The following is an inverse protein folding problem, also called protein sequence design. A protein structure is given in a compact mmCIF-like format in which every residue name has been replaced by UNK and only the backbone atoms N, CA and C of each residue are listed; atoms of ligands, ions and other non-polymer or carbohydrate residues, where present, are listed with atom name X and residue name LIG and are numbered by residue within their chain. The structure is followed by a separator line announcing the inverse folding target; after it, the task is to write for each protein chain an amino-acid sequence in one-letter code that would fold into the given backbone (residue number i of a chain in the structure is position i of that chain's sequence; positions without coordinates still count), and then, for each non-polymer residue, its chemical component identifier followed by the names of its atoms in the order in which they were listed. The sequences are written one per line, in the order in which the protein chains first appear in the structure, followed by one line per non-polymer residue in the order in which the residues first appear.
data_IF_518418594397
#
_entry.id   IF_518418594397
#
_cell.length_a   1.000
_cell.length_b   1.000
_cell.length_c   1.000
_cell.angle_alpha   90.00
_cell.angle_beta   90.00
_cell.angle_gamma   90.00
#
_symmetry.space_group_name_H-M   'P 1'
#
loop_
_entity.id
_entity.type
_entity.pdbx_description
1 polymer ?
#
# COMPACT_ATOMS: atom_id res chain seq x y z
N UNK A 1 -3.26 -50.09 3.79
CA UNK A 1 -2.92 -49.73 2.47
C UNK A 1 -4.01 -48.16 2.97
N UNK A 2 -3.45 -47.54 3.07
CA UNK A 2 -4.03 -45.83 2.74
C UNK A 2 -2.71 -45.07 2.71
N UNK A 3 -2.38 -44.27 1.40
CA UNK A 3 -2.01 -43.29 1.02
C UNK A 3 -2.19 -42.44 1.53
N UNK A 4 -1.67 -41.86 1.87
CA UNK A 4 -1.79 -40.54 2.57
C UNK A 4 -0.74 -39.33 2.27
N UNK A 5 -1.27 -38.92 0.90
CA UNK A 5 -0.53 -38.01 0.02
C UNK A 5 -0.26 -36.50 0.33
N UNK A 6 1.20 -36.38 1.15
CA UNK A 6 1.64 -35.25 1.95
C UNK A 6 1.44 -34.31 0.78
N UNK A 7 0.51 -33.34 1.11
CA UNK A 7 0.80 -32.32 0.02
C UNK A 7 1.53 -31.09 0.43
N UNK A 8 2.77 -31.20 -0.17
CA UNK A 8 3.77 -30.48 0.00
C UNK A 8 3.20 -28.97 0.16
N UNK A 9 3.75 -28.18 1.01
CA UNK A 9 3.44 -26.96 1.32
C UNK A 9 4.81 -26.52 0.16
N UNK A 10 3.89 -25.51 -1.45
CA UNK A 10 5.17 -24.82 -1.98
C UNK A 10 5.59 -23.81 -0.51
N UNK A 11 6.80 -23.59 -0.97
CA UNK A 11 7.50 -22.73 -0.29
C UNK A 11 7.15 -21.65 -1.28
N UNK A 12 6.05 -20.58 -0.43
CA UNK A 12 5.82 -19.21 -1.16
C UNK A 12 7.06 -18.05 -0.80
N UNK A 13 7.35 -17.68 -2.12
CA UNK A 13 8.42 -17.08 -1.87
C UNK A 13 8.50 -16.12 -0.71
N UNK A 14 9.33 -15.65 0.02
CA UNK A 14 9.50 -15.17 1.53
C UNK A 14 8.71 -13.71 1.21
N UNK A 15 7.40 -13.61 1.66
CA UNK A 15 6.75 -12.49 1.56
C UNK A 15 7.48 -11.24 2.44
N UNK A 16 8.02 -10.24 2.20
CA UNK A 16 8.57 -8.80 1.65
C UNK A 16 7.99 -7.74 2.29
N UNK A 17 6.91 -7.19 2.44
CA UNK A 17 6.29 -6.10 2.44
C UNK A 17 4.81 -7.02 3.18
N UNK A 18 4.74 -6.15 4.57
CA UNK A 18 3.21 -6.70 5.47
C UNK A 18 2.57 -5.15 5.03
N UNK A 19 1.26 -5.73 4.35
CA UNK A 19 0.35 -3.94 4.13
C UNK A 19 -0.67 -4.45 5.14
N UNK A 20 -0.43 -4.08 6.57
CA UNK A 20 -1.63 -4.15 7.63
C UNK A 20 -3.10 -2.85 7.25
N UNK A 21 -3.88 -2.87 8.07
CA UNK A 21 -4.87 -1.84 8.19
C UNK A 21 -5.74 -2.30 9.38
N UNK A 22 -6.45 -1.09 9.66
CA UNK A 22 -6.89 -1.07 11.21
C UNK A 22 -8.55 -1.80 10.68
N UNK A 23 -8.99 -1.89 9.83
CA UNK A 23 -10.20 -2.46 9.32
C UNK A 23 -10.75 -2.25 8.11
N UNK A 24 -11.05 -3.16 7.69
CA UNK A 24 -11.94 -3.93 6.05
C UNK A 24 -12.08 -2.47 5.46
N UNK A 25 -12.66 -1.59 5.91
CA UNK A 25 -13.30 -0.61 5.45
C UNK A 25 -11.92 0.39 5.16
N UNK A 26 -10.88 0.50 5.45
CA UNK A 26 -9.43 1.10 5.13
C UNK A 26 -8.99 0.25 3.95
N UNK A 27 -9.28 -0.98 3.20
CA UNK A 27 -9.30 -1.08 1.97
C UNK A 27 -9.21 -0.69 0.56
N UNK A 28 -10.22 -0.09 0.53
CA UNK A 28 -10.21 0.92 -0.55
C UNK A 28 -8.97 1.54 -0.73
N UNK A 29 -8.66 2.50 0.19
CA UNK A 29 -7.28 2.94 0.20
C UNK A 29 -6.19 2.05 -0.03
N UNK A 30 -6.16 1.35 0.46
CA UNK A 30 -4.63 0.34 0.67
C UNK A 30 -4.53 -0.65 -0.33
N UNK A 31 -5.58 -0.71 -1.00
CA UNK A 31 -5.20 -1.87 -2.53
C UNK A 31 -4.76 -1.44 -3.19
N UNK A 32 -4.65 0.22 -3.35
CA UNK A 32 -3.91 0.81 -3.73
C UNK A 32 -2.10 0.57 -3.98
N UNK A 33 -1.59 0.05 -2.78
CA UNK A 33 -0.25 0.06 -2.43
C UNK A 33 -0.35 -1.53 -2.35
N UNK A 34 -1.41 -2.27 -2.46
CA UNK A 34 -1.35 -3.65 -2.80
C UNK A 34 -1.06 -3.80 -4.21
N UNK A 35 -1.85 -3.24 -5.41
CA UNK A 35 -1.90 -3.16 -6.72
C UNK A 35 -0.38 -2.76 -7.33
N UNK A 36 0.20 -1.53 -6.54
CA UNK A 36 1.60 -1.36 -7.28
C UNK A 36 2.85 -2.15 -6.30
N UNK A 37 2.48 -2.43 -5.50
CA UNK A 37 3.57 -4.24 -5.54
C UNK A 37 3.56 -5.08 -6.34
N UNK A 38 2.30 -5.55 -6.39
CA UNK A 38 1.91 -6.42 -7.45
C UNK A 38 2.67 -5.88 -8.84
N UNK A 39 2.28 -4.76 -9.25
CA UNK A 39 2.71 -4.48 -10.43
C UNK A 39 4.40 -4.07 -11.08
N UNK A 40 4.91 -4.23 -9.50
CA UNK A 40 6.48 -3.84 -9.08
C UNK A 40 6.97 -5.56 -9.20
N UNK A 41 6.24 -6.50 -8.91
CA UNK A 41 6.92 -7.66 -8.56
C UNK A 41 7.19 -8.06 -7.40
N UNK A 42 6.82 -7.06 -5.97
CA UNK A 42 7.30 -7.21 -4.44
C UNK A 42 6.36 -7.94 -3.80
N UNK A 43 6.90 -9.09 -3.42
CA UNK A 43 6.04 -10.53 -2.80
C UNK A 43 5.44 -9.61 -1.55
N UNK A 44 4.19 -9.41 -1.52
CA UNK A 44 3.58 -9.22 -0.27
C UNK A 44 2.37 -9.92 0.24
N UNK A 45 2.13 -9.34 1.38
CA UNK A 45 0.63 -9.66 2.41
C UNK A 45 -0.13 -8.82 2.61
N UNK A 46 -1.15 -9.03 2.57
CA UNK A 46 -2.61 -7.80 3.34
C UNK A 46 -3.11 -8.64 4.09
N UNK A 47 -3.42 -7.59 5.59
CA UNK A 47 -3.75 -8.47 6.90
C UNK A 47 -4.16 -7.33 7.02
N UNK A 48 -5.70 -7.27 7.74
CA UNK A 48 -6.48 -6.50 8.39
C UNK A 48 -6.28 -7.24 10.09
N UNK A 49 -5.44 -5.91 10.81
CA UNK A 49 -5.22 -5.81 11.78
C UNK A 49 -5.66 -4.51 13.05
N UNK A 50 -6.16 -4.81 13.88
CA UNK A 50 -6.75 -3.55 14.82
C UNK A 50 -6.14 -3.39 15.36
N UNK A 51 -5.53 -1.84 15.86
CA UNK A 51 -4.48 -1.65 17.01
C UNK A 51 -5.22 -1.47 18.75
N UNK A 52 -6.98 -1.12 18.30
CA UNK A 52 -7.84 -1.17 19.64
C UNK A 52 -8.29 -2.39 19.93
N UNK A 53 -8.89 -3.18 18.21
CA UNK A 53 -9.93 -4.24 18.75
C UNK A 53 -9.16 -5.54 18.76
N UNK A 54 -7.92 -5.86 18.40
CA UNK A 54 -6.97 -6.84 18.37
C UNK A 54 -5.72 -6.17 18.53
N UNK A 55 -5.45 -5.82 19.84
CA UNK A 55 -3.75 -5.52 20.07
C UNK A 55 -2.81 -6.54 20.04
N UNK A 56 -2.99 -7.54 20.71
CA UNK A 56 -2.47 -8.69 20.40
C UNK A 56 -1.75 -9.54 19.51
N UNK A 57 -3.16 -9.17 18.31
CA UNK A 57 -2.72 -10.09 17.19
C UNK A 57 -1.71 -8.80 16.54
N UNK A 58 -1.66 -7.63 16.68
CA UNK A 58 -1.00 -6.67 16.14
C UNK A 58 0.50 -6.77 16.89
N UNK A 59 0.67 -7.05 17.70
CA UNK A 59 1.95 -7.46 18.57
C UNK A 59 2.71 -8.58 18.00
N UNK A 60 1.86 -9.68 17.79
CA UNK A 60 2.37 -10.86 17.64
C UNK A 60 3.07 -10.52 15.96
N UNK A 61 1.81 -9.87 15.09
CA UNK A 61 2.50 -9.56 14.05
C UNK A 61 4.01 -8.73 13.52
N UNK A 62 3.90 -7.78 14.44
CA UNK A 62 4.65 -6.52 14.09
C UNK A 62 6.20 -7.37 14.70
N UNK A 63 5.95 -8.37 16.16
CA UNK A 63 7.49 -9.08 16.73
C UNK A 63 7.77 -9.35 15.65
N UNK A 64 6.94 -10.68 15.13
CA UNK A 64 7.71 -11.89 14.05
C UNK A 64 7.37 -11.39 12.60
N UNK A 65 7.51 -10.17 12.28
CA UNK A 65 7.61 -10.00 10.89
C UNK A 65 9.13 -10.34 10.58
N UNK A 66 10.06 -9.68 10.93
CA UNK A 66 11.17 -9.76 10.48
C UNK A 66 11.91 -11.49 10.33
N UNK A 67 11.04 -12.34 11.18
CA UNK A 67 11.66 -13.69 11.35
C UNK A 67 10.78 -14.46 10.06
N UNK A 68 9.60 -14.02 9.43
CA UNK A 68 9.28 -14.27 8.42
C UNK A 68 10.02 -13.81 7.61
N UNK A 69 10.80 -13.09 7.37
CA UNK A 69 11.25 -12.36 6.14
C UNK A 69 11.22 -11.43 5.82
N UNK A 70 10.02 -10.54 6.66
CA UNK A 70 9.20 -9.22 5.92
C UNK A 70 10.41 -8.01 6.29
N UNK A 71 10.59 -7.22 5.40
CA UNK A 71 11.40 -5.98 5.38
C UNK A 71 10.89 -4.34 5.68
N UNK A 72 9.69 -4.48 5.53
CA UNK A 72 9.14 -3.39 5.64
C UNK A 72 7.47 -3.28 5.57
N UNK A 73 6.85 -2.78 6.26
CA UNK A 73 5.51 -2.63 6.68
C UNK A 73 4.86 -1.86 6.65
N UNK A 74 3.54 -1.96 5.03
CA UNK A 74 3.47 -0.73 5.07
C UNK A 74 1.57 -0.61 6.16
N UNK A 75 1.48 0.32 6.65
CA UNK A 75 0.07 0.29 7.50
C UNK A 75 -0.29 1.58 7.65
N UNK A 76 -2.46 1.37 7.06
CA UNK A 76 -3.13 2.24 6.96
C UNK A 76 -3.91 2.33 7.97
N UNK A 77 -4.13 3.26 8.55
CA UNK A 77 -5.13 3.64 9.77
C UNK A 77 -5.85 4.91 9.43
N UNK A 78 -7.18 5.14 10.45
CA UNK A 78 -7.92 6.42 9.83
C UNK A 78 -8.52 6.65 11.40
N UNK A 79 -8.65 8.29 11.80
CA UNK A 79 -8.72 9.28 12.73
C UNK A 79 -7.37 8.93 14.02
N UNK A 80 -7.79 8.14 14.99
CA UNK A 80 -6.98 8.18 15.96
C UNK A 80 -6.00 6.66 15.66
N UNK A 81 -5.08 7.41 14.75
CA UNK A 81 -4.80 6.35 13.44
C UNK A 81 -3.02 5.56 14.16
N UNK A 82 -3.14 5.19 15.15
CA UNK A 82 -2.31 4.78 16.31
C UNK A 82 -1.69 3.38 15.84
N UNK A 83 -2.21 1.98 14.75
CA UNK A 83 -1.91 1.49 13.99
C UNK A 83 -0.35 1.29 13.63
N UNK A 84 0.16 2.63 12.94
CA UNK A 84 1.89 2.48 12.81
C UNK A 84 2.54 2.89 13.79
N UNK A 85 2.28 3.63 14.80
CA UNK A 85 2.80 4.15 15.90
C UNK A 85 3.32 3.04 16.67
N UNK A 86 2.38 2.19 16.88
CA UNK A 86 2.21 0.71 18.05
C UNK A 86 2.83 -0.27 17.17
N UNK A 87 2.87 -0.07 15.86
CA UNK A 87 3.71 -1.57 14.69
C UNK A 87 4.87 -0.80 14.94
N UNK A 88 5.38 0.06 14.82
CA UNK A 88 7.26 0.62 14.77
C UNK A 88 7.50 0.46 16.42
N UNK A 89 6.56 0.71 17.46
CA UNK A 89 7.39 0.23 18.53
C UNK A 89 8.02 -1.08 19.21
N UNK A 90 7.17 -2.32 18.24
CA UNK A 90 7.01 -3.63 18.23
C UNK A 90 8.24 -4.89 17.21
N UNK A 91 9.31 -3.78 16.14
CA UNK A 91 9.45 -4.18 15.10
C UNK A 91 10.70 -2.99 14.95
N UNK A 92 11.79 -3.32 14.57
CA UNK A 92 12.90 -2.35 14.06
C UNK A 92 12.66 -2.11 12.52
N UNK A 93 12.00 -2.81 11.88
CA UNK A 93 11.74 -3.23 10.78
C UNK A 93 11.23 -1.85 10.21
N UNK A 94 11.26 -0.82 8.43
CA UNK A 94 10.75 -0.01 8.53
C UNK A 94 9.40 0.22 8.49
N UNK A 95 8.54 1.37 9.27
CA UNK A 95 6.91 1.33 9.19
C UNK A 95 6.58 2.22 8.09
N UNK A 96 5.63 2.14 7.41
CA UNK A 96 5.12 3.38 6.73
C UNK A 96 4.17 3.77 6.62
N UNK A 97 3.66 4.36 7.45
CA UNK A 97 2.13 5.21 7.54
C UNK A 97 1.41 5.22 6.42
N UNK A 98 -0.41 5.00 6.33
CA UNK A 98 -1.10 5.89 5.73
C UNK A 98 -1.64 6.43 5.92
N UNK A 99 -2.30 7.59 6.44
CA UNK A 99 -3.59 8.31 6.64
C UNK A 99 -4.41 7.83 5.96
N UNK A 100 -5.35 7.35 6.26
CA UNK A 100 -6.99 6.97 5.57
C UNK A 100 -7.44 8.31 6.33
N UNK A 101 -8.03 8.93 4.48
CA UNK A 101 -9.38 10.02 4.84
C UNK A 101 -10.63 9.31 6.24
N UNK A 102 -10.47 10.27 6.74
CA UNK A 102 -11.86 10.30 8.07
C UNK A 102 -12.89 11.29 7.58
N UNK A 103 -14.06 11.35 7.96
CA UNK A 103 -15.07 11.95 7.30
C UNK A 103 -15.17 13.34 8.54
N UNK A 104 -14.84 13.28 9.66
CA UNK A 104 -14.45 14.71 10.50
C UNK A 104 -13.60 15.71 9.87
N UNK A 105 -12.49 15.05 9.73
CA UNK A 105 -11.13 15.99 9.54
C UNK A 105 -10.94 15.99 8.23
N UNK A 106 -11.19 15.23 7.00
CA UNK A 106 -10.73 15.06 5.65
C UNK A 106 -9.44 14.42 6.09
N UNK A 107 -8.71 12.96 6.92
CA UNK A 107 -7.60 12.67 7.14
C UNK A 107 -6.64 13.57 8.26
N UNK A 108 -6.88 14.57 8.29
CA UNK A 108 -5.93 15.77 8.79
C UNK A 108 -5.79 14.88 10.28
N UNK A 109 -7.00 14.58 11.11
CA UNK A 109 -6.59 13.73 12.48
C UNK A 109 -5.82 12.31 12.33
N UNK A 110 -6.03 11.59 11.19
CA UNK A 110 -4.81 10.19 10.77
C UNK A 110 -3.99 11.00 10.69
N UNK A 111 -3.40 11.75 10.09
CA UNK A 111 -2.09 12.50 9.53
C UNK A 111 -1.41 12.68 10.37
N UNK A 112 -2.08 13.24 11.56
CA UNK A 112 -1.19 14.29 12.65
C UNK A 112 -0.81 13.08 13.81
N UNK A 113 -1.92 12.17 14.04
CA UNK A 113 -1.95 10.86 14.54
C UNK A 113 -0.63 9.73 14.47
N UNK A 114 -0.44 9.68 13.23
CA UNK A 114 0.93 9.09 12.64
C UNK A 114 1.80 9.54 12.44
N UNK A 115 2.08 11.25 12.19
CA UNK A 115 3.20 11.64 12.51
C UNK A 115 4.43 12.21 13.57
N UNK A 116 3.12 12.12 14.53
CA UNK A 116 3.41 13.23 16.09
C UNK A 116 4.27 11.73 16.70
N UNK A 117 5.00 11.16 16.22
CA UNK A 117 5.84 10.00 16.99
C UNK A 117 6.57 10.43 18.07
N UNK A 118 7.35 10.06 19.33
CA UNK A 118 8.18 10.02 20.18
C UNK A 118 9.37 10.21 19.50
N UNK A 119 10.57 10.64 20.14
CA UNK A 119 12.01 10.45 19.41
C UNK A 119 12.29 8.92 19.69
N UNK A 120 13.14 8.30 18.54
CA UNK A 120 13.22 6.94 18.91
C UNK A 120 12.16 5.66 18.14
N UNK A 121 11.40 6.42 18.14
CA UNK A 121 10.46 5.50 17.15
C UNK A 121 9.66 6.04 15.85
N UNK A 122 10.12 5.82 15.06
CA UNK A 122 10.38 6.74 13.70
C UNK A 122 9.09 5.80 12.92
N UNK A 123 8.03 6.49 12.14
CA UNK A 123 7.35 6.14 11.62
C UNK A 123 7.03 6.86 10.11
N UNK A 124 7.89 6.08 8.80
CA UNK A 124 7.44 7.18 7.72
C UNK A 124 6.50 7.50 6.71
N UNK A 125 5.74 8.62 7.71
CA UNK A 125 4.12 9.16 7.48
C UNK A 125 4.04 9.85 5.85
N UNK A 126 3.66 9.00 4.92
CA UNK A 126 2.96 9.32 3.76
C UNK A 126 1.51 10.46 3.85
N UNK A 127 1.35 10.52 2.21
CA UNK A 127 0.29 11.18 2.17
C UNK A 127 -1.04 10.83 2.38
N UNK A 128 -2.02 11.52 2.91
CA UNK A 128 -3.59 11.38 3.06
C UNK A 128 -3.93 10.03 1.87
N UNK A 129 -4.94 9.24 2.45
CA UNK A 129 -5.48 8.21 0.75
C UNK A 129 -4.71 7.80 -0.49
N UNK A 130 -5.52 7.76 -1.22
CA UNK A 130 -4.83 6.57 -2.14
C UNK A 130 -3.69 7.20 -2.58
N UNK A 131 -3.10 8.65 -3.05
CA UNK A 131 -1.83 8.84 -3.03
C UNK A 131 -0.50 8.59 -2.49
N UNK A 132 -1.04 8.53 -1.17
CA UNK A 132 -0.27 7.90 0.64
C UNK A 132 0.05 6.55 -0.36
N UNK A 133 -1.39 5.65 -0.14
CA UNK A 133 -1.18 4.52 -0.61
C UNK A 133 -0.27 3.57 -1.28
N UNK A 134 0.03 5.00 -2.57
CA UNK A 134 0.66 4.43 -3.82
C UNK A 134 2.00 5.12 -3.63
N UNK A 135 2.49 5.93 -3.10
CA UNK A 135 3.64 6.19 -2.12
C UNK A 135 4.29 4.99 -1.17
N UNK A 136 3.45 4.65 -1.00
CA UNK A 136 3.82 3.78 0.62
C UNK A 136 4.64 2.72 -0.05
N UNK A 137 3.81 1.84 -1.03
CA UNK A 137 4.34 0.44 -1.97
C UNK A 137 5.68 1.31 -2.77
N UNK A 138 5.59 2.33 -3.82
CA UNK A 138 6.92 2.52 -4.50
C UNK A 138 8.42 3.02 -3.02
N UNK A 139 7.87 3.67 -2.05
CA UNK A 139 8.78 3.99 -0.84
C UNK A 139 9.30 2.41 -0.29
N UNK A 140 8.45 1.37 -0.49
CA UNK A 140 8.92 0.03 0.26
C UNK A 140 10.11 -0.08 -0.59
N UNK A 141 9.67 -0.35 -2.04
CA UNK A 141 10.13 -0.77 -3.51
C UNK A 141 11.60 0.00 -3.04
N UNK A 142 12.09 0.86 -3.24
CA UNK A 142 12.72 1.28 -3.10
C UNK A 142 13.73 0.74 -2.07
N UNK A 143 13.30 0.94 -0.95
CA UNK A 143 14.05 0.27 0.37
C UNK A 143 14.43 -1.11 -0.01
N UNK A 144 13.28 -1.76 -0.28
CA UNK A 144 13.82 -3.22 -0.88
C UNK A 144 14.99 -3.07 -1.86
N UNK A 145 14.93 -2.08 -3.00
CA UNK A 145 15.76 -1.68 -4.15
C UNK A 145 17.12 -1.48 -3.63
N UNK A 146 17.64 -1.37 -2.68
CA UNK A 146 18.88 -1.36 -2.09
C UNK A 146 19.68 -3.07 -2.02
N UNK A 147 19.05 -4.19 -1.52
CA UNK A 147 19.56 -5.00 -1.35
C UNK A 147 19.00 -5.59 -2.93
N UNK A 148 18.03 -5.56 -3.34
CA UNK A 148 17.50 -6.92 -4.68
C UNK A 148 17.29 -5.53 -6.11
N UNK A 149 18.44 -5.91 -6.83
CA UNK A 149 18.53 -5.22 -7.99
C UNK A 149 17.06 -5.09 -8.94
N UNK A 150 16.59 -6.39 -8.97
CA UNK A 150 15.33 -6.53 -9.52
C UNK A 150 14.05 -5.36 -9.54
N UNK A 151 14.15 -5.34 -7.91
CA UNK A 151 13.03 -4.30 -7.59
C UNK A 151 13.80 -3.06 -8.26
N UNK A 152 14.76 -2.61 -7.97
CA UNK A 152 15.41 -1.47 -8.10
C UNK A 152 15.22 -1.26 -9.97
N UNK A 153 15.22 -1.70 -10.75
CA UNK A 153 14.83 -1.68 -12.08
C UNK A 153 13.50 -1.62 -12.23
N UNK A 154 12.67 -2.37 -12.06
CA UNK A 154 11.21 -2.01 -11.82
C UNK A 154 10.78 -1.00 -11.55
N UNK A 155 11.27 0.24 -10.46
CA UNK A 155 11.09 0.79 -9.85
C UNK A 155 11.70 2.32 -11.17
N UNK A 156 12.61 1.68 -11.72
CA UNK A 156 13.26 2.92 -12.84
C UNK A 156 12.01 2.54 -14.01
N UNK A 157 12.06 1.44 -14.20
CA UNK A 157 10.64 1.52 -15.28
C UNK A 157 10.20 2.46 -15.24
N UNK A 158 9.07 1.88 -14.04
CA UNK A 158 7.97 2.76 -13.33
C UNK A 158 8.20 4.17 -13.74
N UNK A 159 8.87 4.54 -13.04
CA UNK A 159 9.24 6.33 -12.84
C UNK A 159 9.36 6.82 -14.43
N UNK A 160 10.12 5.95 -15.32
CA UNK A 160 10.55 6.16 -16.80
C UNK A 160 9.23 5.98 -17.62
N UNK A 161 8.13 5.47 -17.21
CA UNK A 161 7.16 5.41 -17.92
C UNK A 161 6.18 6.64 -17.31
N UNK A 162 6.24 7.33 -16.04
CA UNK A 162 5.49 8.36 -16.04
C UNK A 162 6.17 9.52 -16.83
N UNK A 163 7.32 9.24 -16.87
CA UNK A 163 7.85 10.93 -17.35
C UNK A 163 7.95 10.22 -18.86
N UNK A 164 7.44 9.64 -19.47
CA UNK A 164 6.90 9.62 -20.99
C UNK A 164 5.67 10.29 -20.91
N UNK A 165 5.04 9.57 -20.57
CA UNK A 165 3.54 9.69 -20.28
C UNK A 165 3.25 11.69 -19.99
N UNK A 166 4.14 12.15 -19.32
CA UNK A 166 3.67 13.92 -19.57
C UNK A 166 4.44 14.32 -20.26
N UNK A 167 5.51 13.69 -21.05
CA UNK A 167 6.55 14.32 -22.19
C UNK A 167 5.59 14.22 -23.64
N UNK A 168 5.10 13.57 -23.66
CA UNK A 168 3.67 13.00 -24.37
C UNK A 168 3.13 14.00 -24.97
N UNK A 169 2.54 14.35 -23.87
CA UNK A 169 1.30 15.12 -23.45
C UNK A 169 1.12 16.23 -22.65
N UNK A 170 2.37 17.20 -23.26
CA UNK A 170 2.80 18.52 -22.72
C UNK A 170 1.63 19.68 -22.24
N UNK A 171 0.94 19.60 -23.71
CA UNK A 171 -0.13 20.36 -23.84
C UNK A 171 -1.86 20.02 -22.93
N UNK A 172 -1.90 20.68 -21.99
CA UNK A 172 -3.51 20.32 -21.11
C UNK A 172 -4.50 19.90 -21.97
N UNK A 173 -4.67 21.11 -22.98
CA UNK A 173 -5.81 21.31 -23.67
C UNK A 173 -6.09 20.19 -24.50
N UNK A 174 -5.05 19.85 -25.12
CA UNK A 174 -5.03 18.59 -26.67
C UNK A 174 -5.21 17.11 -25.97
N UNK A 175 -5.07 17.00 -24.57
CA UNK A 175 -6.07 15.86 -23.33
C UNK A 175 -6.93 15.98 -23.35
N UNK A 176 -7.80 17.32 -22.94
CA UNK A 176 -9.08 17.93 -22.80
C UNK A 176 -9.70 17.39 -23.82
N UNK A 177 -9.55 17.67 -24.83
CA UNK A 177 -10.27 17.57 -25.94
C UNK A 177 -10.28 15.87 -26.82
N UNK A 178 -9.80 14.90 -26.22
CA UNK A 178 -9.56 13.63 -26.82
C UNK A 178 -10.86 13.06 -25.94
N UNK A 179 -10.76 13.47 -24.43
CA UNK A 179 -11.83 13.02 -23.32
C UNK A 179 -13.29 13.09 -23.68
N UNK A 180 -13.44 14.15 -23.96
CA UNK A 180 -14.55 15.12 -24.29
C UNK A 180 -15.32 14.36 -25.98
N UNK A 181 -14.34 13.99 -26.91
CA UNK A 181 -14.78 12.83 -28.09
C UNK A 181 -15.47 11.61 -27.57
N UNK A 182 -14.49 10.69 -26.68
CA UNK A 182 -15.13 9.80 -26.23
C UNK A 182 -16.29 9.64 -25.12
N UNK A 183 -16.55 10.58 -24.76
CA UNK A 183 -18.23 10.37 -23.81
C UNK A 183 -19.32 11.01 -24.92
N UNK A 184 -19.27 11.35 -25.89
CA UNK A 184 -20.24 11.66 -26.77
C UNK A 184 -20.40 10.67 -28.09
N UNK A 185 -20.13 10.01 -27.59
CA UNK A 185 -20.52 8.66 -28.93
C UNK A 185 -20.52 7.58 -28.24
N UNK A 186 -21.62 7.13 -27.73
CA UNK A 186 -22.47 6.18 -26.49
C UNK A 186 -23.53 6.11 -27.54
N UNK A 187 -24.41 4.95 -27.83
CA UNK A 187 -25.27 4.56 -29.05
C UNK A 187 -26.43 4.77 -27.95
N UNK A 188 -27.20 6.00 -28.57
CA UNK A 188 -28.73 5.61 -28.11
C UNK A 188 -29.23 4.42 -28.66
N UNK A 189 -29.92 3.52 -27.29
CA UNK A 189 -29.85 2.15 -27.46
C UNK A 189 -31.57 2.70 -28.23
N UNK A 190 -31.72 1.83 -29.27
CA UNK A 190 -32.97 1.75 -30.01
C UNK A 190 -34.25 1.08 -28.98
N UNK A 191 -35.53 1.86 -28.25
CA UNK A 191 -36.70 1.27 -27.94
C UNK A 191 -37.35 -0.04 -29.05
N UNK A 192 -37.47 -1.44 -28.71
CA UNK A 192 -38.04 -1.98 -29.36
C UNK A 192 -39.67 -1.46 -29.25
N UNK A 193 -40.54 -1.25 -30.62
CA UNK A 193 -42.00 -1.20 -30.61
C UNK A 193 -42.91 -2.31 -30.02
#
# INVERSE_FOLDING_TARGET
MSNNSNKSSEKKDGVLVGVIMGSASDWETMEHAAKILGELGVPYETRVVSAHRTPDLLFEYASRAEQRGMQVIIAGAGGAAHLPGIAAAKTILPILGVPIESKALKGLDSLLSIAQMPGGIPVGTMAIGKAGAINAALLATAILGVKHPEFREALRKFRKAQTEKVLANPDPSVSAASSAKATSESPQGKKPA
#
